data_IF_389849599752
#
_entry.id   IF_389849599752
#
_cell.length_a   1.000
_cell.length_b   1.000
_cell.length_c   1.000
_cell.angle_alpha   90.00
_cell.angle_beta   90.00
_cell.angle_gamma   90.00
#
_symmetry.space_group_name_H-M   'P 1'
#
loop_
_entity.id
_entity.type
_entity.pdbx_description
1 polymer ?
#
# COMPACT_ATOMS: atom_id res chain seq x y z
N UNK A 1 -0.11 14.30 1.50
CA UNK A 1 0.48 13.00 0.52
C UNK A 1 -1.07 12.89 -0.51
N UNK A 2 -0.17 12.21 -1.82
CA UNK A 2 -1.04 12.06 -2.95
C UNK A 2 -2.90 11.14 -2.32
N UNK A 3 -2.87 10.13 -1.71
CA UNK A 3 -3.68 9.70 -1.52
C UNK A 3 -4.75 10.39 -0.14
N UNK A 4 -4.44 11.03 0.39
CA UNK A 4 -5.24 11.79 1.41
C UNK A 4 -5.70 13.63 0.30
N UNK A 5 -5.26 13.88 -0.37
CA UNK A 5 -5.74 14.25 -1.47
C UNK A 5 -7.11 13.94 -2.18
N UNK A 6 -7.01 12.36 -2.38
CA UNK A 6 -8.50 11.58 -2.53
C UNK A 6 -9.23 11.06 -1.75
N UNK A 7 -9.22 11.80 -0.63
CA UNK A 7 -10.11 11.62 0.87
C UNK A 7 -9.86 10.33 1.23
N UNK A 8 -8.58 9.29 1.12
CA UNK A 8 -7.98 8.18 1.33
C UNK A 8 -7.89 8.34 2.86
N UNK A 9 -7.78 7.70 3.90
CA UNK A 9 -7.53 6.75 5.20
C UNK A 9 -6.52 5.96 5.04
N UNK A 10 -5.47 7.35 5.51
CA UNK A 10 -3.85 6.04 5.19
C UNK A 10 -3.15 6.20 6.95
N UNK A 11 -2.55 5.07 6.64
CA UNK A 11 -1.67 5.23 8.35
C UNK A 11 0.02 4.72 7.37
N UNK A 12 1.02 6.03 7.74
CA UNK A 12 2.11 5.43 7.48
C UNK A 12 2.80 4.30 8.44
N UNK A 13 3.57 3.49 8.36
CA UNK A 13 4.48 2.54 9.02
C UNK A 13 5.35 1.83 8.51
N UNK A 14 6.10 0.90 9.46
CA UNK A 14 7.33 0.26 9.12
C UNK A 14 6.90 -0.49 7.88
N UNK A 15 7.64 -1.26 7.06
CA UNK A 15 7.17 -2.76 6.26
C UNK A 15 7.32 -3.74 6.88
N UNK A 16 6.03 -4.51 7.03
CA UNK A 16 6.61 -5.68 8.11
C UNK A 16 7.12 -6.69 7.72
N UNK A 17 7.99 -7.54 8.60
CA UNK A 17 8.98 -8.23 8.53
C UNK A 17 8.94 -9.49 7.63
N UNK A 18 7.62 -9.88 7.46
CA UNK A 18 7.10 -10.85 6.74
C UNK A 18 6.88 -10.71 5.40
N UNK A 19 7.60 -8.77 5.10
CA UNK A 19 7.59 -8.71 3.63
C UNK A 19 9.07 -8.42 2.82
N UNK A 20 9.51 -7.40 3.94
CA UNK A 20 10.80 -7.53 3.83
C UNK A 20 11.52 -7.98 5.16
N UNK A 21 13.18 -7.93 5.01
CA UNK A 21 13.99 -7.51 6.39
C UNK A 21 14.61 -6.37 6.17
N UNK A 22 14.27 -5.15 5.43
CA UNK A 22 15.18 -4.42 5.20
C UNK A 22 14.65 -3.39 5.66
N UNK A 23 14.60 -2.28 5.74
CA UNK A 23 14.32 -0.45 6.45
C UNK A 23 13.21 -0.15 4.85
N UNK A 24 12.38 -0.24 5.09
CA UNK A 24 11.30 0.08 3.74
C UNK A 24 9.68 0.91 4.84
N UNK A 25 9.28 1.62 4.46
CA UNK A 25 8.03 1.89 4.70
C UNK A 25 6.90 2.14 3.85
N UNK A 26 5.79 1.24 4.29
CA UNK A 26 4.31 1.15 3.67
C UNK A 26 3.49 2.39 4.37
N UNK A 27 2.64 2.15 2.81
CA UNK A 27 1.16 3.13 3.25
C UNK A 27 -0.31 1.86 3.01
N UNK A 28 -0.57 1.99 4.55
CA UNK A 28 -1.69 1.28 5.18
C UNK A 28 -3.04 1.82 4.64
N UNK A 29 -3.94 1.51 4.02
CA UNK A 29 -5.01 1.99 3.70
C UNK A 29 -6.39 0.90 3.55
N UNK A 30 -7.39 1.23 3.70
CA UNK A 30 -8.72 0.34 3.40
C UNK A 30 -8.69 -0.39 2.27
N UNK A 31 -9.29 -1.57 2.32
CA UNK A 31 -9.55 -2.54 1.42
C UNK A 31 -10.23 -2.03 0.01
N UNK A 32 -11.22 -1.81 0.36
CA UNK A 32 -12.28 -0.68 -0.60
C UNK A 32 -11.89 -0.12 -1.53
N UNK A 33 -10.56 0.98 -1.12
CA UNK A 33 -10.00 1.99 -2.12
C UNK A 33 -9.08 1.07 -2.80
N UNK A 34 -9.40 0.41 -2.70
CA UNK A 34 -7.59 -0.47 -3.53
C UNK A 34 -7.40 -0.58 -5.33
N UNK A 35 -9.17 0.09 -5.73
CA UNK A 35 -9.40 0.20 -7.50
C UNK A 35 -8.76 1.58 -7.41
N UNK A 36 -9.48 2.96 -6.67
CA UNK A 36 -8.82 3.86 -6.64
C UNK A 36 -7.48 4.38 -6.29
N UNK A 37 -6.46 3.42 -5.36
CA UNK A 37 -5.48 3.24 -5.21
C UNK A 37 -4.57 3.32 -6.29
N UNK A 38 -5.03 2.08 -7.04
CA UNK A 38 -4.19 1.54 -8.28
C UNK A 38 -4.19 2.59 -9.01
N UNK A 39 -6.12 3.68 -9.40
CA UNK A 39 -5.47 4.43 -10.58
C UNK A 39 -4.16 5.69 -9.78
N UNK A 40 -4.71 6.14 -8.94
CA UNK A 40 -3.74 7.41 -8.65
C UNK A 40 -2.28 6.46 -8.91
N UNK A 41 -2.00 5.41 -8.71
CA UNK A 41 -0.57 4.89 -8.62
C UNK A 41 -0.10 4.97 -9.89
N UNK A 42 -1.12 4.67 -11.03
CA UNK A 42 -0.85 4.72 -12.23
C UNK A 42 -0.39 6.33 -13.29
N UNK A 43 -1.90 6.66 -12.86
CA UNK A 43 -2.03 7.92 -13.23
C UNK A 43 -0.89 9.32 -12.27
N UNK A 44 -0.16 8.98 -11.55
CA UNK A 44 0.99 9.80 -10.77
C UNK A 44 2.24 9.31 -10.60
N UNK A 45 2.31 8.24 -12.07
CA UNK A 45 3.26 7.52 -11.97
C UNK A 45 3.92 6.70 -10.55
N UNK A 46 3.64 6.93 -9.89
CA UNK A 46 4.05 6.71 -8.46
C UNK A 46 5.01 4.85 -8.24
N UNK A 47 5.79 4.98 -8.49
CA UNK A 47 6.67 3.38 -8.14
C UNK A 47 7.02 2.78 -6.71
N UNK A 48 6.07 1.66 -7.05
CA UNK A 48 6.08 1.00 -5.31
C UNK A 48 6.84 -0.23 -6.27
N UNK A 49 6.97 -1.07 -4.67
CA UNK A 49 7.65 -2.16 -4.76
C UNK A 49 6.19 -3.70 -4.83
N UNK A 50 5.28 -3.12 -4.49
CA UNK A 50 4.12 -3.65 -4.55
C UNK A 50 3.05 -3.39 -3.86
N UNK A 51 1.94 -4.37 -4.10
CA UNK A 51 1.06 -3.97 -3.02
C UNK A 51 0.70 -5.43 -2.51
N UNK A 52 0.48 -5.30 -1.37
CA UNK A 52 0.59 -6.38 -0.47
C UNK A 52 -1.58 -6.77 0.77
N UNK A 53 -1.83 -7.43 0.31
CA UNK A 53 -2.84 -7.65 1.43
C UNK A 53 -2.74 -9.24 2.62
N UNK A 54 -2.96 -8.13 3.72
CA UNK A 54 -3.11 -8.81 5.02
C UNK A 54 -3.96 -10.36 4.99
N UNK A 55 -3.70 -11.35 5.48
CA UNK A 55 -4.18 -12.60 5.51
C UNK A 55 -3.98 -13.26 7.16
N UNK A 56 -4.26 -13.92 7.27
CA UNK A 56 -4.40 -14.93 8.85
C UNK A 56 -3.01 -15.44 8.74
N UNK A 57 -2.55 -15.65 7.45
CA UNK A 57 -1.11 -16.48 7.10
C UNK A 57 0.05 -15.06 7.32
N UNK A 58 0.23 -14.05 6.97
CA UNK A 58 1.23 -12.46 6.90
C UNK A 58 0.19 -11.80 6.00
N UNK A 59 1.26 -11.72 4.24
CA UNK A 59 0.76 -10.92 3.59
C UNK A 59 0.97 -11.56 2.23
N UNK A 60 0.05 -11.49 1.19
CA UNK A 60 0.06 -12.23 0.16
C UNK A 60 0.12 -11.03 -0.75
N UNK A 61 1.35 -10.93 -1.76
CA UNK A 61 1.71 -9.73 -3.02
C UNK A 61 0.45 -10.09 -3.73
N UNK A 62 -0.41 -9.00 -4.45
CA UNK A 62 -1.23 -9.15 -5.25
C UNK A 62 -0.99 -7.35 -6.58
N UNK A 63 0.03 -7.49 -6.53
CA UNK A 63 0.84 -6.27 -7.98
C UNK A 63 2.39 -6.49 -7.27
#
# INVERSE_FOLDING_TARGET
MLLEYADIEIDICPTPKEITAGCALSIAFPSVELEQVKRIIVSENVEIRGLFEKTPDGYDRIH
#
